data_IF_559601392233
#
_entry.id   IF_559601392233
#
_cell.length_a   1.000
_cell.length_b   1.000
_cell.length_c   1.000
_cell.angle_alpha   90.00
_cell.angle_beta   90.00
_cell.angle_gamma   90.00
#
_symmetry.space_group_name_H-M   'P 1'
#
loop_
_entity.id
_entity.type
_entity.pdbx_description
1 polymer ?
#
# COMPACT_ATOMS: atom_id res chain seq x y z
N UNK A 1 -20.54 -6.62 -20.29
CA UNK A 1 -19.70 -5.45 -19.40
C UNK A 1 -18.80 -5.84 -18.82
N UNK A 2 -17.83 -5.20 -18.89
CA UNK A 2 -16.31 -5.43 -18.08
C UNK A 2 -16.99 -5.41 -16.29
N UNK A 3 -15.99 -6.17 -16.06
CA UNK A 3 -15.91 -6.16 -14.06
C UNK A 3 -15.66 -4.67 -14.15
N UNK A 4 -16.53 -5.01 -12.68
CA UNK A 4 -15.56 -3.57 -12.11
C UNK A 4 -14.16 -3.84 -11.69
N UNK A 5 -13.25 -2.49 -11.65
CA UNK A 5 -12.00 -2.67 -10.99
C UNK A 5 -11.91 -2.14 -9.40
N UNK A 6 -10.87 -3.25 -8.65
CA UNK A 6 -10.71 -2.85 -7.16
C UNK A 6 -9.43 -2.88 -7.31
N UNK A 7 -8.83 -1.73 -6.24
CA UNK A 7 -7.40 -2.13 -5.96
C UNK A 7 -7.63 -1.41 -4.36
N UNK A 8 -6.77 -2.52 -3.94
CA UNK A 8 -6.60 -2.57 -2.06
C UNK A 8 -5.29 -3.32 -2.18
N UNK A 9 -4.40 -2.89 -0.86
CA UNK A 9 -3.33 -3.75 -0.66
C UNK A 9 -2.87 -3.02 0.55
N UNK A 10 -1.57 -3.79 1.24
CA UNK A 10 -1.25 -3.82 2.64
C UNK A 10 0.43 -3.74 2.61
N UNK A 11 0.69 -2.62 4.17
CA UNK A 11 2.78 -2.50 3.76
C UNK A 11 2.91 -3.53 4.06
N UNK A 12 4.09 -4.03 3.44
CA UNK A 12 4.74 -5.27 4.33
C UNK A 12 5.51 -4.73 5.50
N UNK A 13 4.90 -4.18 6.22
CA UNK A 13 5.24 -4.27 7.50
C UNK A 13 5.10 -4.92 9.04
N UNK A 14 6.13 -6.04 9.44
CA UNK A 14 6.28 -6.60 10.38
C UNK A 14 4.97 -7.84 9.71
N UNK A 15 4.71 -8.72 10.68
CA UNK A 15 4.18 -10.01 10.44
C UNK A 15 2.75 -9.52 10.47
N UNK A 16 2.06 -10.44 9.18
CA UNK A 16 0.14 -10.48 9.24
C UNK A 16 -0.52 -10.71 10.08
N UNK A 17 -1.21 -9.92 11.25
CA UNK A 17 -1.91 -10.19 11.75
C UNK A 17 -3.29 -11.12 11.52
N UNK A 18 -4.06 -12.10 12.45
CA UNK A 18 -5.43 -12.44 12.24
C UNK A 18 -6.44 -11.06 11.56
N UNK A 19 -5.71 -9.69 12.11
CA UNK A 19 -6.63 -8.60 12.28
C UNK A 19 -6.61 -8.24 10.49
N UNK A 20 -5.21 -8.92 10.45
CA UNK A 20 -5.09 -8.23 8.52
C UNK A 20 -6.07 -8.80 7.65
N UNK A 21 -6.10 -10.83 7.60
CA UNK A 21 -6.64 -11.58 7.38
C UNK A 21 -7.86 -11.52 7.40
N UNK A 22 -8.59 -11.63 8.59
CA UNK A 22 -10.51 -11.03 8.32
C UNK A 22 -10.79 -9.62 8.28
N UNK A 23 -10.05 -8.66 8.46
CA UNK A 23 -10.43 -7.02 8.19
C UNK A 23 -9.81 -7.37 6.19
N UNK A 24 -8.90 -7.60 5.88
CA UNK A 24 -8.67 -7.62 4.22
C UNK A 24 -8.68 -8.46 3.51
N UNK A 25 -7.79 -9.42 3.75
CA UNK A 25 -7.54 -10.60 2.71
C UNK A 25 -8.80 -11.37 2.55
N UNK A 26 -9.46 -12.33 3.69
CA UNK A 26 -10.57 -12.63 3.62
C UNK A 26 -11.90 -12.19 2.40
N UNK A 27 -11.92 -10.41 2.38
CA UNK A 27 -12.73 -9.67 1.53
C UNK A 27 -12.05 -10.04 0.19
N UNK A 28 -10.90 -9.79 0.38
CA UNK A 28 -9.86 -10.07 -1.31
C UNK A 28 -10.35 -11.01 -1.88
N UNK A 29 -10.07 -12.33 -0.89
CA UNK A 29 -10.54 -13.49 -1.45
C UNK A 29 -12.00 -13.55 -2.38
N UNK A 30 -12.85 -12.89 -1.62
CA UNK A 30 -14.44 -12.99 -2.58
C UNK A 30 -14.55 -12.33 -3.81
N UNK A 31 -13.90 -10.76 -3.62
CA UNK A 31 -13.97 -9.96 -4.28
C UNK A 31 -13.38 -10.59 -5.72
N UNK A 32 -11.77 -10.98 -5.60
CA UNK A 32 -11.41 -11.51 -6.63
C UNK A 32 -12.66 -12.40 -8.06
N UNK A 33 -13.09 -12.71 -7.18
CA UNK A 33 -14.73 -13.56 -8.35
C UNK A 33 -15.64 -13.00 -9.09
N UNK A 34 -15.70 -11.16 -8.22
CA UNK A 34 -16.72 -10.35 -9.01
C UNK A 34 -16.05 -9.28 -9.55
N UNK A 35 -14.94 -9.01 -9.53
CA UNK A 35 -14.11 -7.95 -9.84
C UNK A 35 -13.06 -8.11 -10.57
N UNK A 36 -12.22 -6.76 -11.11
CA UNK A 36 -11.29 -7.09 -11.80
C UNK A 36 -9.92 -6.52 -11.06
N UNK A 37 -9.61 -7.37 -10.35
CA UNK A 37 -9.04 -7.59 -8.79
C UNK A 37 -7.70 -7.22 -8.66
N UNK A 38 -6.78 -5.89 -8.40
CA UNK A 38 -5.68 -5.74 -8.09
C UNK A 38 -4.95 -5.43 -6.55
N UNK A 39 -4.09 -6.47 -6.26
CA UNK A 39 -3.68 -6.34 -5.15
C UNK A 39 -2.01 -6.45 -4.56
N UNK A 40 -1.95 -5.25 -4.23
CA UNK A 40 -0.43 -4.26 -3.74
C UNK A 40 0.03 -5.01 -2.51
N UNK A 41 1.21 -5.03 -2.45
CA UNK A 41 2.32 -4.93 -1.54
C UNK A 41 3.28 -3.53 -1.42
N UNK A 42 2.48 -2.44 -0.76
CA UNK A 42 2.76 -1.38 -0.66
C UNK A 42 3.73 -1.03 0.27
N UNK A 43 5.34 -1.15 -1.26
CA UNK A 43 6.36 -1.36 -0.26
C UNK A 43 6.60 0.19 0.04
N UNK A 44 6.40 0.77 -1.21
CA UNK A 44 6.76 2.65 -1.26
C UNK A 44 6.57 3.53 -0.08
N UNK A 45 5.06 2.95 0.50
CA UNK A 45 3.81 3.29 1.88
C UNK A 45 4.81 3.01 3.32
N UNK A 46 5.62 1.66 2.62
CA UNK A 46 6.26 0.86 4.26
C UNK A 46 7.54 1.78 4.43
N UNK A 47 8.29 2.19 3.50
CA UNK A 47 9.84 3.10 3.64
C UNK A 47 9.36 4.64 3.78
N UNK A 48 8.15 5.86 4.12
CA UNK A 48 7.78 6.28 4.97
C UNK A 48 8.26 6.10 6.60
N UNK A 49 8.34 5.12 6.90
CA UNK A 49 8.64 4.70 8.27
C UNK A 49 10.41 3.88 8.22
N UNK A 50 11.31 4.44 8.31
CA UNK A 50 12.66 3.52 7.88
C UNK A 50 12.30 2.34 8.48
N UNK A 51 12.88 1.43 7.39
CA UNK A 51 12.76 0.19 7.18
C UNK A 51 14.50 -0.70 7.18
N UNK A 52 14.41 -1.86 7.81
CA UNK A 52 15.48 -2.02 7.35
C UNK A 52 15.57 -3.09 5.96
N UNK A 53 16.09 -2.63 4.79
CA UNK A 53 16.36 -2.86 3.15
C UNK A 53 16.43 -4.53 2.78
N UNK A 54 17.30 -5.43 3.89
CA UNK A 54 16.96 -6.91 3.92
C UNK A 54 15.50 -7.30 4.14
N UNK A 55 14.99 -7.17 5.54
CA UNK A 55 14.13 -7.39 6.43
C UNK A 55 12.99 -6.96 5.42
N UNK A 56 12.86 -5.58 4.59
CA UNK A 56 11.72 -5.36 3.84
C UNK A 56 11.43 -6.10 2.66
N UNK A 57 12.72 -6.51 1.90
CA UNK A 57 12.52 -7.57 0.42
C UNK A 57 12.01 -8.71 1.37
N UNK A 58 12.69 -9.34 2.34
CA UNK A 58 12.23 -10.44 2.84
C UNK A 58 10.62 -10.61 2.80
N UNK A 59 10.14 -9.59 3.86
CA UNK A 59 8.86 -9.61 3.75
C UNK A 59 7.60 -9.11 3.13
N UNK A 60 8.13 -8.57 1.71
CA UNK A 60 7.48 -8.27 0.63
C UNK A 60 7.28 -9.66 0.02
N UNK A 61 8.81 -10.68 -0.27
CA UNK A 61 8.17 -12.06 -0.64
C UNK A 61 7.37 -12.93 0.15
N UNK A 62 7.28 -12.95 1.95
CA UNK A 62 6.61 -13.37 2.39
C UNK A 62 5.38 -13.14 2.61
N UNK A 63 4.83 -12.00 1.86
CA UNK A 63 3.58 -11.24 1.85
C UNK A 63 2.87 -11.78 0.55
N UNK A 64 3.64 -12.31 -0.35
CA UNK A 64 3.15 -12.69 -1.72
C UNK A 64 2.80 -14.19 -1.36
N UNK A 65 3.56 -14.66 -0.89
CA UNK A 65 3.38 -16.22 -0.49
C UNK A 65 2.33 -16.34 0.85
N UNK A 66 1.95 -15.28 1.53
CA UNK A 66 0.84 -15.13 2.55
C UNK A 66 -0.52 -14.95 1.68
N UNK A 67 -0.20 -13.43 0.42
CA UNK A 67 -1.78 -13.78 0.51
C UNK A 67 -2.21 -14.88 -0.77
N UNK A 68 -1.42 -15.55 -1.58
CA UNK A 68 -1.82 -16.62 -2.24
C UNK A 68 -2.04 -17.66 -1.26
N UNK A 69 -1.48 -17.99 -0.12
CA UNK A 69 -1.85 -18.99 1.00
C UNK A 69 -2.75 -18.89 1.23
N UNK A 70 -3.83 -17.58 1.70
CA UNK A 70 -4.74 -17.23 1.98
C UNK A 70 -5.65 -17.28 0.82
N UNK A 71 -5.48 -17.49 -0.04
CA UNK A 71 -6.49 -17.81 -1.66
C UNK A 71 -6.94 -17.01 -2.46
N UNK A 72 -5.84 -15.94 -2.18
CA UNK A 72 -5.63 -14.99 -3.55
C UNK A 72 -5.05 -15.59 -4.71
N UNK A 73 -5.82 -15.63 -5.99
CA UNK A 73 -5.32 -16.87 -7.20
C UNK A 73 -4.92 -15.53 -8.09
N UNK A 74 -3.49 -15.68 -8.57
CA UNK A 74 -3.05 -14.88 -9.38
C UNK A 74 -3.35 -14.95 -10.81
N UNK A 75 -4.35 -16.08 -11.12
CA UNK A 75 -4.93 -16.53 -12.52
C UNK A 75 -6.19 -14.99 -12.07
N UNK A 76 -6.73 -14.92 -11.48
CA UNK A 76 -7.88 -14.36 -11.24
C UNK A 76 -7.81 -12.83 -10.94
N UNK A 77 -6.56 -12.62 -10.08
CA UNK A 77 -6.26 -11.14 -9.46
C UNK A 77 -4.57 -11.01 -10.00
N UNK A 78 -4.40 -9.39 -10.03
CA UNK A 78 -3.46 -8.79 -10.34
C UNK A 78 -2.82 -9.02 -8.59
N UNK A 79 -1.74 -9.71 -8.17
CA UNK A 79 -0.84 -9.45 -7.41
C UNK A 79 0.50 -9.20 -7.83
N UNK A 80 0.79 -7.35 -6.98
CA UNK A 80 2.20 -6.99 -7.49
C UNK A 80 2.78 -5.99 -6.04
N UNK A 81 3.80 -5.83 -6.66
CA UNK A 81 4.81 -4.68 -5.65
C UNK A 81 4.70 -3.93 -6.48
N UNK A 82 4.13 -2.81 -5.23
CA UNK A 82 4.23 -1.03 -5.92
C UNK A 82 5.08 0.00 -6.08
N UNK A 83 6.63 -0.45 -5.93
CA UNK A 83 7.95 -0.26 -6.31
C UNK A 83 8.20 -0.93 -7.24
N UNK A 84 7.39 -1.58 -8.04
CA UNK A 84 7.43 -2.49 -9.22
C UNK A 84 6.94 -2.17 -10.74
N UNK A 85 5.96 -1.23 -10.11
CA UNK A 85 4.81 -0.67 -11.11
C UNK A 85 5.59 1.67 -10.77
N UNK A 86 6.42 1.90 -11.96
CA UNK A 86 6.93 3.23 -11.56
C UNK A 86 6.07 4.69 -11.58
N UNK A 87 5.36 3.85 -12.50
CA UNK A 87 3.91 4.73 -12.81
C UNK A 87 3.73 5.52 -11.14
N UNK A 88 3.22 4.58 -10.51
CA UNK A 88 2.75 5.17 -8.96
C UNK A 88 3.43 6.51 -8.66
N UNK A 89 5.12 5.56 -8.38
CA UNK A 89 6.20 6.94 -7.98
C UNK A 89 6.30 8.04 -8.84
N UNK A 90 5.92 8.40 -10.43
CA UNK A 90 5.98 8.97 -11.31
C UNK A 90 4.82 10.12 -11.48
N UNK A 91 3.15 9.47 -11.07
CA UNK A 91 2.60 10.23 -11.01
C UNK A 91 2.08 10.98 -9.37
N UNK A 92 2.50 10.25 -8.35
CA UNK A 92 3.13 10.47 -6.97
C UNK A 92 3.49 11.80 -7.04
N UNK A 93 4.78 12.05 -7.71
CA UNK A 93 5.42 13.09 -8.18
C UNK A 93 4.99 14.38 -8.46
N UNK A 94 4.26 13.83 -9.59
CA UNK A 94 3.26 15.15 -10.22
C UNK A 94 2.62 15.27 -9.23
N UNK A 95 1.57 14.83 -8.64
CA UNK A 95 0.50 15.04 -7.90
C UNK A 95 1.20 15.66 -6.68
N UNK A 96 2.14 15.52 -6.30
CA UNK A 96 2.64 16.55 -5.07
C UNK A 96 3.27 17.84 -5.35
N UNK A 97 3.02 17.89 -6.94
CA UNK A 97 3.47 19.52 -7.12
C UNK A 97 2.48 20.24 -7.14
N UNK A 98 1.38 19.68 -7.14
CA UNK A 98 -0.41 20.08 -7.28
C UNK A 98 -0.56 20.44 -5.98
N UNK A 99 0.06 19.20 -4.83
CA UNK A 99 -0.98 19.07 -3.10
C UNK A 99 -0.51 20.45 -2.32
N UNK A 100 -1.64 20.82 -1.66
CA UNK A 100 -1.33 22.12 -0.89
C UNK A 100 -0.69 21.90 0.40
N UNK A 101 0.46 22.10 1.06
CA UNK A 101 0.85 21.74 2.33
C UNK A 101 0.03 21.95 3.26
N UNK A 102 -1.13 23.71 2.93
CA UNK A 102 -2.45 23.22 3.99
C UNK A 102 -3.27 21.88 3.90
N UNK A 103 -3.01 21.28 2.78
CA UNK A 103 -4.67 19.98 2.88
C UNK A 103 -3.04 19.03 3.91
N UNK A 104 -2.53 18.78 3.26
CA UNK A 104 -1.60 17.69 3.82
C UNK A 104 -1.61 17.74 4.97
N UNK A 105 -1.00 19.35 5.95
CA UNK A 105 -1.10 19.32 7.32
C UNK A 105 -2.59 18.97 8.21
N UNK A 106 -3.44 18.70 7.38
CA UNK A 106 -4.86 18.79 8.26
C UNK A 106 -5.13 16.94 8.51
N UNK A 107 -4.49 15.97 7.49
CA UNK A 107 -4.24 14.64 7.41
C UNK A 107 -4.11 14.32 8.77
N UNK A 108 -4.81 13.31 9.91
CA UNK A 108 -5.23 13.24 11.04
C UNK A 108 -3.94 11.96 11.13
N UNK A 109 -3.35 10.99 9.98
CA UNK A 109 -2.55 9.66 9.88
C UNK A 109 -1.47 10.54 10.30
N UNK A 110 -1.15 11.58 9.80
CA UNK A 110 0.34 12.61 9.84
C UNK A 110 0.69 12.61 11.23
N UNK A 111 -0.54 13.42 12.18
CA UNK A 111 -0.09 13.22 13.41
C UNK A 111 -0.40 12.22 14.08
N UNK A 112 -1.04 11.58 14.01
CA UNK A 112 -0.61 10.04 14.43
C UNK A 112 0.90 9.41 14.78
N UNK A 113 1.04 9.48 13.42
CA UNK A 113 2.41 8.88 12.34
C UNK A 113 3.54 9.39 13.08
N UNK A 114 3.41 10.93 13.21
CA UNK A 114 4.49 11.75 14.13
C UNK A 114 4.54 11.90 15.18
N UNK A 115 3.61 11.47 15.78
CA UNK A 115 3.38 11.25 17.74
C UNK A 115 4.29 9.78 17.68
N UNK A 116 3.97 9.15 17.36
CA UNK A 116 4.39 7.95 17.45
C UNK A 116 6.14 7.71 17.50
N UNK A 117 6.69 8.50 15.79
CA UNK A 117 7.70 8.31 15.63
C UNK A 117 8.44 9.68 15.29
N UNK A 118 8.86 10.16 16.31
CA UNK A 118 9.41 11.85 16.53
C UNK A 118 10.51 11.73 16.10
N UNK A 119 11.12 10.93 15.83
CA UNK A 119 12.41 11.06 15.84
C UNK A 119 12.81 10.79 14.37
N UNK A 120 12.05 10.21 13.92
CA UNK A 120 11.94 10.06 12.02
C UNK A 120 10.69 10.39 11.46
N UNK A 121 10.25 11.92 11.52
CA UNK A 121 9.80 12.65 10.67
C UNK A 121 10.13 13.36 9.23
N UNK A 122 9.53 12.88 8.38
CA UNK A 122 9.69 12.73 6.99
C UNK A 122 9.46 13.16 5.94
N UNK A 123 9.29 13.67 4.77
CA UNK A 123 8.79 13.96 3.83
C UNK A 123 7.79 13.34 2.77
N UNK A 124 8.29 11.97 3.25
CA UNK A 124 7.68 10.56 2.69
C UNK A 124 6.09 10.48 3.63
N UNK A 125 6.37 10.70 4.98
CA UNK A 125 5.16 10.37 6.12
C UNK A 125 4.49 11.67 5.69
N UNK A 126 4.84 12.47 5.53
CA UNK A 126 3.95 14.12 4.84
C UNK A 126 3.40 13.85 3.54
N UNK A 127 4.35 13.52 2.49
CA UNK A 127 3.27 13.58 1.51
C UNK A 127 2.55 12.16 1.04
N UNK A 128 2.48 11.30 1.69
CA UNK A 128 2.27 9.66 1.42
C UNK A 128 0.61 10.00 0.32
N UNK A 129 -0.17 10.69 0.90
CA UNK A 129 -1.35 11.05 0.25
C UNK A 129 -1.34 11.01 -1.25
N UNK A 130 -0.27 11.90 -1.52
CA UNK A 130 -0.05 11.70 -2.98
C UNK A 130 0.12 11.08 -3.15
N UNK A 131 0.98 10.36 -2.98
CA UNK A 131 1.04 8.97 -3.46
C UNK A 131 -0.16 8.06 -3.39
N UNK A 132 -0.68 7.78 -2.34
CA UNK A 132 -1.97 6.82 -2.03
C UNK A 132 -2.90 7.51 -3.69
N UNK A 133 -3.11 8.73 -3.56
CA UNK A 133 -3.96 9.07 -4.92
C UNK A 133 -3.29 8.58 -6.21
N UNK A 134 -2.23 8.85 -6.38
CA UNK A 134 -1.30 8.10 -8.00
C UNK A 134 -1.56 6.26 -7.57
N UNK A 135 -1.84 5.84 -6.27
CA UNK A 135 -1.95 4.31 -6.61
C UNK A 135 -3.73 3.90 -7.11
N UNK A 136 -4.72 5.40 -6.88
CA UNK A 136 -5.53 4.78 -7.40
C UNK A 136 -6.54 5.27 -8.76
N UNK A 137 -5.33 6.16 -9.34
CA UNK A 137 -5.58 7.46 -10.33
C UNK A 137 -5.13 6.49 -11.87
#
# INVERSE_FOLDING_TARGET
>A
MSKPVVLSGMQPTGGMTIGNYVGAINQWVKLQEEYDSYFMLADLHAITVRQDPELLRARVLDGVALYTACGINPEKAALFVQSQVPEHAQLGWVLNCYAQMGELNRMTQFKDKSATHANNINVGLFAYPALQAADIL
#
